data_IF_724966314716
#
_entry.id   IF_724966314716
#
_cell.length_a   1.000
_cell.length_b   1.000
_cell.length_c   1.000
_cell.angle_alpha   90.00
_cell.angle_beta   90.00
_cell.angle_gamma   90.00
#
_symmetry.space_group_name_H-M   'P 1'
#
loop_
_entity.id
_entity.type
_entity.pdbx_description
1 polymer ?
#
# COMPACT_ATOMS: atom_id res chain seq x y z
N UNK A 1 -18.28 0.07 -0.53
CA UNK A 1 -16.69 -0.37 -0.84
C UNK A 1 -16.21 -1.50 -1.12
N UNK A 2 -15.17 -1.29 -1.47
CA UNK A 2 -15.05 -2.72 -2.99
C UNK A 2 -13.84 -3.47 -1.69
N UNK A 3 -14.00 -4.90 -2.19
CA UNK A 3 -12.56 -5.72 -1.73
C UNK A 3 -12.91 -6.74 -2.57
N UNK A 4 -10.70 -7.33 -2.58
CA UNK A 4 -10.80 -7.93 -3.67
C UNK A 4 -10.43 -9.10 -3.17
N UNK A 5 -10.17 -9.31 -1.63
CA UNK A 5 -9.27 -10.61 -0.87
C UNK A 5 -10.68 -11.67 -0.63
N UNK A 6 -11.13 -12.57 -1.39
CA UNK A 6 -11.88 -13.68 -1.23
C UNK A 6 -11.87 -13.81 0.27
N UNK A 7 -10.99 -13.97 1.53
CA UNK A 7 -11.43 -14.48 2.89
C UNK A 7 -12.16 -12.83 3.53
N UNK A 8 -11.68 -11.77 3.02
CA UNK A 8 -12.05 -10.43 3.71
C UNK A 8 -13.88 -10.22 3.36
N UNK A 9 -14.26 -10.67 1.77
CA UNK A 9 -15.58 -10.43 1.38
C UNK A 9 -16.81 -10.83 2.03
N UNK A 10 -16.76 -12.02 3.21
CA UNK A 10 -18.13 -12.61 3.78
C UNK A 10 -18.03 -12.21 4.76
N UNK A 11 -16.67 -11.90 5.78
CA UNK A 11 -17.04 -11.18 7.14
C UNK A 11 -16.90 -9.91 6.68
N UNK A 12 -16.44 -8.70 5.63
CA UNK A 12 -17.17 -7.73 5.57
C UNK A 12 -18.44 -7.10 5.16
N UNK A 13 -18.90 -8.46 4.67
CA UNK A 13 -20.41 -8.59 4.31
C UNK A 13 -20.92 -8.54 5.18
N UNK A 14 -20.75 -9.36 6.02
CA UNK A 14 -21.66 -9.35 7.15
C UNK A 14 -21.46 -8.44 8.13
N UNK A 15 -20.46 -8.22 8.72
CA UNK A 15 -20.21 -6.94 9.43
C UNK A 15 -21.21 -5.94 8.92
N UNK A 16 -20.63 -5.50 7.64
CA UNK A 16 -20.96 -3.76 7.44
C UNK A 16 -22.17 -3.85 6.82
N UNK A 17 -22.88 -5.03 6.76
CA UNK A 17 -24.44 -4.97 6.46
C UNK A 17 -25.22 -4.05 7.60
N UNK A 18 -25.08 -4.45 9.01
CA UNK A 18 -25.61 -3.93 9.49
C UNK A 18 -25.78 -1.85 9.57
N UNK A 19 -24.48 -1.47 9.35
CA UNK A 19 -23.76 -0.13 8.56
C UNK A 19 -24.52 0.37 7.79
N UNK A 20 -25.40 -0.49 6.89
CA UNK A 20 -25.83 -0.08 5.32
C UNK A 20 -25.03 0.38 4.29
N UNK A 21 -23.60 -0.13 4.66
CA UNK A 21 -22.54 -0.52 3.75
C UNK A 21 -22.08 -1.29 2.78
N UNK A 22 -22.47 -1.57 1.40
CA UNK A 22 -22.60 -2.49 0.63
C UNK A 22 -21.47 -2.83 0.09
N UNK A 23 -20.98 -3.75 0.08
CA UNK A 23 -19.46 -4.85 0.30
C UNK A 23 -19.76 -4.91 -1.09
N UNK A 24 -19.14 -4.84 -2.18
CA UNK A 24 -18.91 -5.28 -3.66
C UNK A 24 -17.25 -6.30 -3.51
N UNK A 25 -17.34 -7.47 -4.30
CA UNK A 25 -16.30 -8.24 -4.50
C UNK A 25 -15.70 -7.59 -5.87
N UNK A 26 -14.42 -6.95 -5.68
CA UNK A 26 -13.54 -7.14 -7.42
C UNK A 26 -12.96 -8.65 -7.72
N UNK A 27 -12.76 -8.76 -8.71
CA UNK A 27 -12.07 -9.90 -9.19
C UNK A 27 -10.34 -9.57 -8.89
N UNK A 28 -9.64 -10.46 -8.54
CA UNK A 28 -8.40 -9.61 -8.31
C UNK A 28 -7.53 -9.39 -9.61
N UNK A 29 -6.79 -8.09 -9.76
CA UNK A 29 -6.72 -7.50 -10.86
C UNK A 29 -7.50 -6.90 -11.88
N UNK A 30 -8.93 -6.26 -11.26
CA UNK A 30 -9.11 -5.76 -11.86
C UNK A 30 -9.31 -3.82 -11.08
N UNK A 31 -8.39 -3.21 -11.41
CA UNK A 31 -8.30 -2.08 -10.81
C UNK A 31 -8.79 -1.02 -11.86
N UNK A 32 -9.57 -1.82 -12.67
CA UNK A 32 -10.95 -1.23 -13.94
C UNK A 32 -12.19 -1.10 -13.62
N UNK A 33 -12.40 -1.76 -12.85
CA UNK A 33 -14.04 -1.70 -12.33
C UNK A 33 -14.26 -1.10 -10.88
N UNK A 34 -14.73 -0.20 -11.13
CA UNK A 34 -15.72 0.51 -10.04
C UNK A 34 -17.08 0.27 -10.08
N UNK A 35 -18.06 -0.65 -9.26
CA UNK A 35 -19.32 -1.33 -9.75
C UNK A 35 -20.27 -0.23 -9.10
N UNK A 36 -20.06 1.45 -10.06
CA UNK A 36 -21.00 2.95 -9.63
C UNK A 36 -20.75 2.81 -10.99
N UNK A 37 -21.91 3.97 -10.76
CA UNK A 37 -22.02 5.33 -12.08
C UNK A 37 -20.79 6.23 -12.18
N UNK A 38 -20.83 6.83 -13.37
CA UNK A 38 -19.76 7.82 -13.87
C UNK A 38 -20.23 8.78 -13.26
N UNK A 39 -19.92 9.84 -12.29
CA UNK A 39 -20.37 11.32 -11.87
C UNK A 39 -21.05 11.03 -10.67
N UNK A 40 -21.10 9.71 -9.85
CA UNK A 40 -22.00 9.61 -9.00
C UNK A 40 -21.54 9.43 -7.49
N UNK A 41 -20.45 9.41 -7.02
CA UNK A 41 -19.10 9.67 -6.20
C UNK A 41 -19.42 11.05 -5.75
N UNK A 42 -19.23 11.66 -4.61
CA UNK A 42 -18.90 12.69 -4.02
C UNK A 42 -17.39 12.26 -3.47
N UNK A 43 -16.88 11.14 -2.67
CA UNK A 43 -15.84 10.88 -2.47
C UNK A 43 -15.06 9.27 -2.86
N UNK A 44 -14.18 9.55 -2.68
CA UNK A 44 -13.52 7.72 -2.99
C UNK A 44 -12.57 7.81 -1.62
N UNK A 45 -12.22 7.24 -1.03
CA UNK A 45 -11.16 6.58 0.12
C UNK A 45 -10.61 5.71 -0.26
N UNK A 46 -9.19 5.20 -0.83
CA UNK A 46 -8.51 4.05 -0.77
C UNK A 46 -7.28 4.14 -0.03
N UNK A 47 -7.23 3.13 0.32
CA UNK A 47 -5.69 2.35 1.18
C UNK A 47 -4.93 1.50 0.98
N UNK A 48 -3.67 1.80 0.86
CA UNK A 48 -2.67 0.54 0.45
C UNK A 48 -3.29 -0.33 -0.87
N UNK A 49 -4.16 -0.08 -1.37
CA UNK A 49 -4.35 -0.17 -2.70
C UNK A 49 -4.05 0.32 -4.17
N UNK A 50 -3.53 -0.88 -5.13
CA UNK A 50 -3.54 0.20 -6.20
C UNK A 50 -4.43 0.90 -7.07
N UNK A 51 -4.80 1.64 -7.90
CA UNK A 51 -6.01 2.52 -8.12
C UNK A 51 -5.41 3.48 -9.97
N UNK A 52 -6.58 3.39 -10.63
CA UNK A 52 -6.75 3.69 -11.72
C UNK A 52 -6.87 5.24 -11.64
N UNK A 53 -6.23 6.56 -12.08
CA UNK A 53 -6.12 7.63 -11.83
C UNK A 53 -7.84 8.54 -13.04
N UNK A 54 -7.86 7.77 -14.11
CA UNK A 54 -8.82 7.77 -14.65
C UNK A 54 -10.10 7.53 -14.50
N UNK A 55 -10.22 6.18 -14.08
CA UNK A 55 -11.63 5.47 -13.20
C UNK A 55 -11.91 6.43 -12.01
N UNK A 56 -11.01 7.04 -10.97
CA UNK A 56 -11.53 7.46 -10.57
C UNK A 56 -11.43 8.47 -10.64
N UNK A 57 -11.36 9.54 -11.67
CA UNK A 57 -11.98 10.80 -12.27
C UNK A 57 -13.56 10.58 -12.81
N UNK A 58 -13.30 9.38 -13.53
CA UNK A 58 -14.66 9.18 -14.11
C UNK A 58 -15.86 8.73 -13.08
N UNK A 59 -15.63 8.17 -11.94
CA UNK A 59 -16.48 7.68 -11.08
C UNK A 59 -16.86 9.04 -10.10
N UNK A 60 -16.13 9.85 -9.56
CA UNK A 60 -16.05 11.16 -8.72
C UNK A 60 -17.30 12.13 -9.81
N UNK A 61 -18.24 12.68 -9.05
CA UNK A 61 -19.06 14.14 -9.58
C UNK A 61 -17.91 15.30 -9.39
N UNK A 62 -17.95 16.55 -10.30
CA UNK A 62 -17.12 17.55 -10.57
C UNK A 62 -17.41 18.33 -8.59
N UNK A 63 -16.28 18.60 -8.20
CA UNK A 63 -15.94 18.42 -7.00
C UNK A 63 -15.65 17.67 -5.98
N UNK A 64 -15.98 16.65 -6.15
CA UNK A 64 -15.82 15.29 -5.38
C UNK A 64 -14.71 14.85 -5.28
N UNK A 65 -14.29 14.53 -3.63
CA UNK A 65 -12.80 13.95 -2.89
C UNK A 65 -12.07 12.45 -3.58
N UNK A 66 -11.05 12.88 -3.89
CA UNK A 66 -10.20 11.70 -3.61
C UNK A 66 -9.31 11.77 -2.65
N UNK A 67 -8.99 10.75 -1.47
CA UNK A 67 -8.55 10.72 -0.56
C UNK A 67 -7.35 9.42 -0.58
N UNK A 68 -6.53 9.43 -0.72
CA UNK A 68 -5.25 8.12 -0.58
C UNK A 68 -4.40 8.33 0.23
N UNK A 69 -3.90 7.09 0.83
CA UNK A 69 -3.01 6.74 1.53
C UNK A 69 -2.52 5.69 1.35
N UNK A 70 -0.75 5.39 1.10
CA UNK A 70 -0.33 4.27 0.02
C UNK A 70 0.83 4.11 0.96
N UNK A 71 1.41 2.94 0.61
CA UNK A 71 2.92 2.47 0.59
C UNK A 71 3.99 2.40 -0.46
N UNK A 72 4.67 3.69 -0.57
CA UNK A 72 5.72 3.77 -1.17
C UNK A 72 6.64 2.77 -1.78
N UNK A 73 7.55 3.49 -2.73
CA UNK A 73 8.01 2.85 -3.33
C UNK A 73 9.59 1.88 -2.91
N UNK A 74 9.79 2.99 -1.73
CA UNK A 74 11.17 2.47 -0.90
C UNK A 74 10.56 2.18 0.49
N UNK A 75 9.52 1.44 0.38
CA UNK A 75 8.75 0.75 1.84
C UNK A 75 10.12 -0.55 2.22
N UNK A 76 10.35 -0.26 2.94
CA UNK A 76 11.57 -1.67 4.05
C UNK A 76 13.13 -1.16 2.99
N UNK A 77 13.23 -0.59 1.98
CA UNK A 77 13.98 -0.83 0.84
C UNK A 77 15.74 -1.02 1.79
N UNK A 78 16.04 -0.94 2.77
CA UNK A 78 17.20 -1.17 3.59
C UNK A 78 16.90 -2.36 4.32
N UNK A 79 16.05 -3.01 4.52
CA UNK A 79 16.08 -4.11 4.95
C UNK A 79 15.87 -5.17 3.95
N UNK A 80 15.16 -4.86 2.77
CA UNK A 80 14.95 -5.50 1.59
C UNK A 80 16.53 -5.88 1.24
N UNK A 81 17.70 -4.71 0.76
CA UNK A 81 18.79 -4.60 0.25
C UNK A 81 19.45 -5.49 0.99
N UNK A 82 19.32 -5.58 2.47
CA UNK A 82 20.23 -6.71 3.25
C UNK A 82 19.95 -7.74 3.03
N UNK A 83 18.58 -8.26 2.85
CA UNK A 83 18.48 -9.57 2.36
C UNK A 83 19.04 -10.35 0.74
N UNK A 84 18.67 -8.85 -0.49
CA UNK A 84 19.09 -9.30 -1.50
C UNK A 84 19.68 -7.75 -2.00
N UNK A 85 21.15 -7.75 -1.91
CA UNK A 85 21.96 -6.67 -2.64
C UNK A 85 21.29 -5.84 -3.76
N UNK A 86 20.56 -6.49 -4.82
CA UNK A 86 20.58 -6.77 -5.97
C UNK A 86 19.10 -6.36 -5.92
N UNK A 87 18.41 -6.15 -4.99
CA UNK A 87 16.93 -5.62 -5.21
C UNK A 87 16.65 -4.29 -5.77
N UNK A 88 15.76 -4.45 -6.41
CA UNK A 88 14.84 -3.16 -7.23
C UNK A 88 13.29 -3.61 -6.42
N UNK A 89 12.63 -2.27 -6.47
CA UNK A 89 11.47 -2.49 -5.73
C UNK A 89 10.52 -3.08 -6.95
N UNK A 90 9.59 -3.66 -6.35
CA UNK A 90 8.41 -4.42 -7.48
C UNK A 90 7.79 -3.34 -7.96
N UNK A 91 7.43 -1.90 -7.22
CA UNK A 91 6.36 -1.01 -7.51
C UNK A 91 7.29 0.17 -7.91
N UNK A 92 8.12 0.87 -8.57
CA UNK A 92 9.08 1.52 -8.49
C UNK A 92 8.58 2.90 -8.83
N UNK A 93 7.50 3.24 -9.63
CA UNK A 93 6.82 4.02 -10.01
C UNK A 93 5.51 4.47 -8.63
N UNK A 94 5.65 4.45 -7.72
CA UNK A 94 4.23 4.08 -6.55
C UNK A 94 5.12 5.04 -5.62
N UNK A 95 5.12 6.26 -6.23
CA UNK A 95 5.74 7.22 -5.38
C UNK A 95 4.42 8.61 -5.28
N UNK A 96 5.07 9.87 -4.36
CA UNK A 96 3.68 10.93 -4.13
C UNK A 96 3.79 11.48 -5.41
N UNK A 97 5.46 11.95 -5.85
CA UNK A 97 5.52 12.75 -6.43
C UNK A 97 4.88 12.21 -8.22
N UNK A 98 5.10 11.08 -8.53
CA UNK A 98 3.99 10.40 -9.65
C UNK A 98 3.00 10.69 -9.90
N UNK A 99 2.44 10.16 -8.56
CA UNK A 99 0.73 9.90 -8.03
C UNK A 99 0.43 11.43 -8.66
N UNK A 100 0.47 12.46 -7.37
CA UNK A 100 0.41 13.89 -8.10
C UNK A 100 0.22 14.22 -9.65
N UNK A 101 1.40 13.81 -10.02
CA UNK A 101 1.34 14.40 -11.62
C UNK A 101 0.67 13.70 -11.79
N UNK A 102 0.34 12.50 -12.57
CA UNK A 102 -1.00 11.91 -12.67
C UNK A 102 -2.49 12.52 -12.46
N UNK A 103 -2.51 12.76 -11.45
CA UNK A 103 -4.08 13.64 -11.28
C UNK A 103 -3.76 14.70 -11.54
N UNK A 104 -3.10 15.71 -11.03
CA UNK A 104 -2.67 17.20 -12.13
C UNK A 104 -3.00 16.56 -13.37
N UNK A 105 -2.14 15.81 -13.68
CA UNK A 105 -2.95 15.95 -15.82
C UNK A 105 -3.96 15.62 -15.81
N UNK A 106 -4.32 15.34 -15.07
CA UNK A 106 -6.03 14.49 -15.18
C UNK A 106 -6.82 15.76 -14.53
N UNK A 107 -6.79 16.80 -14.56
CA UNK A 107 -7.41 18.53 -14.00
C UNK A 107 -7.80 17.77 -12.38
N UNK A 108 -7.32 17.04 -11.50
CA UNK A 108 -7.34 17.68 -10.02
C UNK A 108 -6.91 18.55 -9.69
N UNK A 109 -7.73 18.82 -8.67
CA UNK A 109 -6.62 20.21 -7.74
C UNK A 109 -5.85 19.46 -6.00
N UNK A 110 -4.60 19.54 -6.13
CA UNK A 110 -4.19 19.21 -4.96
C UNK A 110 -4.13 19.34 -4.06
N UNK A 111 -5.41 19.27 -2.69
CA UNK A 111 -5.93 19.93 -1.56
C UNK A 111 -4.28 19.59 -0.74
N UNK A 112 -3.88 18.09 -0.45
CA UNK A 112 -2.86 17.85 0.49
C UNK A 112 -2.22 16.91 -0.44
N UNK A 113 -0.80 17.27 -0.26
CA UNK A 113 0.33 15.93 -0.66
C UNK A 113 1.44 15.77 0.78
N UNK A 114 1.70 14.93 1.28
CA UNK A 114 2.31 14.37 2.24
C UNK A 114 3.60 13.28 2.52
N UNK A 115 4.78 13.49 2.52
CA UNK A 115 5.50 12.03 2.49
C UNK A 115 5.75 11.81 4.45
N UNK A 116 6.20 10.28 4.57
CA UNK A 116 6.22 10.22 5.44
C UNK A 116 6.97 8.75 5.89
N UNK A 117 8.19 8.94 6.24
CA UNK A 117 9.23 7.53 6.72
C UNK A 117 9.46 7.24 8.10
N UNK A 118 7.85 6.56 8.59
CA UNK A 118 8.09 6.42 10.29
C UNK A 118 9.22 4.84 10.11
N UNK A 119 9.64 4.51 11.47
CA UNK A 119 10.47 4.03 12.38
C UNK A 119 9.35 2.80 12.25
N UNK A 120 10.00 1.27 11.57
CA UNK A 120 9.47 0.43 11.89
C UNK A 120 10.34 -0.62 12.81
N UNK A 121 10.51 -1.01 13.89
CA UNK A 121 11.51 -1.68 15.01
C UNK A 121 11.00 -3.03 15.14
N UNK A 122 12.15 -4.07 14.98
CA UNK A 122 11.75 -5.45 15.33
C UNK A 122 12.20 -5.89 16.37
N UNK A 123 11.95 -6.50 17.57
CA UNK A 123 12.65 -6.88 18.49
C UNK A 123 13.01 -8.30 18.59
N UNK A 124 12.24 -8.87 17.58
CA UNK A 124 13.28 -10.71 17.69
C UNK A 124 12.91 -11.25 16.02
N UNK A 125 13.82 -12.22 16.08
CA UNK A 125 14.25 -12.44 14.66
C UNK A 125 13.18 -12.92 13.85
N UNK A 126 12.46 -13.47 14.56
CA UNK A 126 10.40 -14.41 14.25
C UNK A 126 9.72 -13.58 14.08
N UNK A 127 10.04 -12.18 14.30
CA UNK A 127 9.04 -11.09 13.71
C UNK A 127 9.36 -10.68 12.13
N UNK A 128 10.67 -10.84 11.90
CA UNK A 128 11.27 -10.29 10.73
C UNK A 128 11.02 -11.29 9.68
N UNK A 129 11.18 -12.88 10.15
CA UNK A 129 10.84 -13.69 9.37
C UNK A 129 9.18 -13.88 8.77
N UNK A 130 8.56 -13.27 9.61
CA UNK A 130 7.39 -13.36 9.73
C UNK A 130 6.68 -12.62 8.73
N UNK A 131 7.62 -11.06 8.87
CA UNK A 131 7.18 -10.16 7.90
C UNK A 131 7.64 -10.30 6.27
N UNK A 132 8.83 -10.84 6.65
CA UNK A 132 9.33 -11.17 5.00
C UNK A 132 8.74 -12.18 4.38
N UNK A 133 7.91 -13.20 5.24
CA UNK A 133 7.78 -14.52 4.30
C UNK A 133 6.30 -13.36 4.09
N UNK A 134 5.52 -13.32 4.25
CA UNK A 134 4.11 -12.21 3.87
C UNK A 134 4.33 -11.47 2.74
N UNK A 135 5.06 -11.09 2.85
CA UNK A 135 4.86 -9.39 1.70
C UNK A 135 6.40 -9.69 0.54
N UNK A 136 6.35 -10.90 -0.15
CA UNK A 136 7.26 -11.29 -1.19
C UNK A 136 7.72 -10.39 -2.43
N UNK A 137 6.80 -9.00 -2.45
CA UNK A 137 6.89 -8.33 -3.63
C UNK A 137 8.34 -7.19 -2.73
N UNK A 138 8.19 -7.25 -1.60
CA UNK A 138 9.47 -6.51 -0.92
C UNK A 138 10.47 -7.39 -0.45
N UNK A 139 10.44 -8.81 -0.36
CA UNK A 139 11.34 -9.53 0.04
C UNK A 139 11.25 -11.05 -1.15
N UNK A 140 11.66 -10.58 -2.91
CA UNK A 140 11.45 -12.00 -3.64
C UNK A 140 12.44 -12.60 -2.80
N UNK A 141 11.77 -13.84 -3.15
CA UNK A 141 12.79 -15.14 -2.76
C UNK A 141 13.10 -15.47 -1.45
N UNK A 142 12.60 -14.67 -0.40
CA UNK A 142 12.46 -14.71 0.89
C UNK A 142 12.55 -16.44 1.74
N UNK A 143 13.80 -17.16 1.97
CA UNK A 143 13.35 -18.38 3.09
C UNK A 143 14.49 -18.17 4.18
N UNK A 144 14.34 -18.70 4.83
CA UNK A 144 15.01 -18.92 6.37
C UNK A 144 16.33 -19.74 5.82
N UNK A 145 16.19 -20.59 4.79
CA UNK A 145 17.08 -21.64 4.15
C UNK A 145 18.03 -20.99 3.28
N UNK A 146 17.35 -19.68 2.64
CA UNK A 146 18.01 -19.08 1.69
C UNK A 146 18.83 -17.98 2.50
N UNK A 147 18.35 -17.48 3.04
CA UNK A 147 18.64 -16.12 4.33
C UNK A 147 19.24 -15.97 5.58
N UNK A 148 19.51 -17.67 5.22
CA UNK A 148 19.84 -18.22 7.07
C UNK A 148 21.38 -16.96 7.70
N UNK A 149 22.74 -16.36 6.66
CA UNK A 149 23.41 -15.90 7.11
C UNK A 149 22.82 -14.42 7.53
N UNK A 150 21.82 -13.57 6.62
CA UNK A 150 21.22 -12.41 6.73
C UNK A 150 20.54 -12.07 8.45
N UNK A 151 19.67 -13.23 8.52
CA UNK A 151 19.33 -13.52 9.18
C UNK A 151 20.01 -14.04 10.61
N UNK A 152 20.96 -14.75 10.43
CA UNK A 152 21.79 -14.75 12.26
C UNK A 152 22.53 -13.68 12.35
N UNK A 153 23.25 -12.47 11.24
CA UNK A 153 23.92 -11.36 11.63
C UNK A 153 22.58 -10.38 12.25
N UNK A 154 21.60 -10.50 11.69
CA UNK A 154 20.28 -9.63 12.48
C UNK A 154 20.06 -10.24 13.47
N UNK A 155 19.86 -11.10 14.10
CA UNK A 155 19.99 -11.63 15.10
C UNK A 155 20.82 -11.49 16.14
N UNK A 156 21.58 -11.38 16.09
CA UNK A 156 23.08 -11.02 16.56
C UNK A 156 23.10 -9.46 17.35
N UNK A 157 22.52 -8.39 15.75
CA UNK A 157 22.29 -7.17 16.07
C UNK A 157 21.21 -7.25 17.30
N UNK A 158 20.11 -7.92 17.04
CA UNK A 158 18.77 -7.61 17.85
C UNK A 158 19.11 -8.28 19.27
N UNK A 159 20.17 -9.05 19.56
CA UNK A 159 21.17 -9.81 21.06
C UNK A 159 21.99 -8.31 21.41
N UNK A 160 22.37 -7.59 20.70
CA UNK A 160 23.40 -6.37 21.16
C UNK A 160 22.75 -5.15 21.52
N UNK A 161 22.01 -4.74 20.47
CA UNK A 161 21.15 -3.51 20.42
C UNK A 161 20.08 -3.69 20.49
N UNK A 162 18.78 -4.78 21.19
CA UNK A 162 17.85 -5.17 21.68
C UNK A 162 17.18 -4.72 20.41
N UNK A 163 17.36 -4.28 19.34
CA UNK A 163 16.18 -4.30 18.55
C UNK A 163 16.97 -3.95 16.57
N UNK A 164 16.17 -3.82 15.52
CA UNK A 164 16.94 -3.87 14.69
C UNK A 164 15.21 -2.85 13.50
N UNK A 165 15.89 -1.46 12.96
CA UNK A 165 14.45 -0.56 12.86
C UNK A 165 14.80 -0.53 11.42
N UNK A 166 14.33 -0.44 10.54
CA UNK A 166 13.72 -0.21 8.71
C UNK A 166 13.00 1.15 8.94
N UNK A 167 13.03 1.89 8.21
CA UNK A 167 11.92 2.57 7.18
C UNK A 167 11.00 2.56 6.65
N UNK A 168 9.93 2.52 6.91
CA UNK A 168 8.56 2.57 6.34
C UNK A 168 8.65 3.76 5.22
N UNK A 169 7.73 3.82 4.02
CA UNK A 169 8.02 4.69 2.82
C UNK A 169 6.05 4.72 2.92
N UNK A 170 5.83 6.10 3.27
CA UNK A 170 4.22 6.17 3.32
C UNK A 170 3.68 7.90 2.68
N UNK A 171 2.67 7.92 1.63
CA UNK A 171 2.47 9.03 2.03
C UNK A 171 0.85 9.03 1.54
N UNK A 172 0.18 10.14 1.56
CA UNK A 172 -0.93 10.58 1.79
C UNK A 172 -1.72 11.66 1.03
N UNK A 173 -2.48 11.63 0.18
CA UNK A 173 -3.00 13.20 -0.33
C UNK A 173 -4.57 12.91 -0.56
N UNK A 174 -4.51 14.38 -0.63
CA UNK A 174 -5.88 14.58 -0.79
C UNK A 174 -6.46 15.40 -1.89
N UNK A 175 -7.45 15.37 -2.65
CA UNK A 175 -7.64 15.80 -3.86
C UNK A 175 -9.32 16.01 -4.06
N UNK A 176 -9.46 16.96 -5.26
CA UNK A 176 -10.69 17.69 -5.77
C UNK A 176 -10.66 17.53 -7.34
N UNK A 177 -11.52 16.82 -7.54
CA UNK A 177 -12.07 16.85 -9.12
C UNK A 177 -12.40 18.29 -9.49
N UNK A 178 -12.14 18.89 -10.23
CA UNK A 178 -12.24 20.25 -10.83
C UNK A 178 -13.57 19.95 -12.14
#
# INVERSE_FOLDING_TARGET
>A
MTEAWQPNINLLKHTLAKQGIKVHALPAKHEDALPVKNGSLNMITNSHAAFNPKLIKDKLKTGGYFISQQVGALNNYSLSRFFDSDYVPAYPDNTLLKTVADLQNLGFEILLAKESQPSMTFFDIGAIIYYASIIPWEFPDFSVGHCLSQLTQLDQLIQNDSSVTTKEDRFILVTRKM
#
